data_IF_804770182599
#
_entry.id   IF_804770182599
#
_cell.length_a   1.000
_cell.length_b   1.000
_cell.length_c   1.000
_cell.angle_alpha   90.00
_cell.angle_beta   90.00
_cell.angle_gamma   90.00
#
_symmetry.space_group_name_H-M   'P 1'
#
loop_
_entity.id
_entity.type
_entity.pdbx_description
1 polymer ?
#
# COMPACT_ATOMS: atom_id res chain seq x y z
N UNK A 1 -8.89 -12.95 -27.19
CA UNK A 1 -7.92 -12.19 -26.90
C UNK A 1 -8.52 -11.21 -26.18
N UNK A 2 -9.18 -10.03 -26.27
CA UNK A 2 -9.37 -8.78 -25.59
C UNK A 2 -10.67 -8.71 -25.03
N UNK A 3 -11.37 -9.69 -24.61
CA UNK A 3 -13.14 -10.70 -24.09
C UNK A 3 -12.15 -11.16 -23.26
N UNK A 4 -11.37 -12.11 -23.34
CA UNK A 4 -10.92 -12.97 -22.45
C UNK A 4 -10.19 -12.02 -21.53
N UNK A 5 -8.80 -11.03 -22.09
CA UNK A 5 -8.25 -10.58 -20.80
C UNK A 5 -8.97 -10.05 -19.64
N UNK A 6 -10.61 -9.39 -20.60
CA UNK A 6 -11.22 -8.83 -19.93
C UNK A 6 -11.65 -9.21 -18.47
N UNK A 7 -12.21 -10.59 -19.19
CA UNK A 7 -13.03 -11.90 -17.70
C UNK A 7 -11.30 -11.95 -16.96
N UNK A 8 -10.14 -12.14 -17.51
CA UNK A 8 -9.29 -12.90 -16.45
C UNK A 8 -9.21 -11.24 -15.68
N UNK A 9 -9.11 -10.43 -16.07
CA UNK A 9 -8.78 -9.05 -15.06
C UNK A 9 -9.86 -9.17 -13.99
N UNK A 10 -11.70 -9.21 -14.30
CA UNK A 10 -12.38 -9.46 -13.35
C UNK A 10 -12.08 -10.92 -12.53
N UNK A 11 -11.59 -11.80 -12.89
CA UNK A 11 -11.25 -12.99 -11.74
C UNK A 11 -10.48 -12.35 -11.00
N UNK A 12 -9.15 -11.59 -11.21
CA UNK A 12 -8.35 -11.36 -10.72
C UNK A 12 -8.81 -10.39 -9.79
N UNK A 13 -8.84 -9.24 -9.70
CA UNK A 13 -9.59 -8.61 -9.31
C UNK A 13 -10.92 -8.68 -7.85
N UNK A 14 -11.79 -9.50 -8.76
CA UNK A 14 -12.62 -10.44 -7.92
C UNK A 14 -11.88 -11.29 -6.03
N UNK A 15 -10.47 -11.68 -6.65
CA UNK A 15 -9.71 -12.49 -5.39
C UNK A 15 -8.73 -10.69 -4.75
N UNK A 16 -8.29 -10.12 -5.90
CA UNK A 16 -7.40 -9.12 -5.06
C UNK A 16 -8.43 -8.50 -4.27
N UNK A 17 -9.72 -8.18 -4.26
CA UNK A 17 -11.06 -7.55 -3.22
C UNK A 17 -11.10 -8.68 -1.42
N UNK A 18 -10.86 -9.39 -1.88
CA UNK A 18 -11.14 -10.56 -0.84
C UNK A 18 -12.50 -11.28 -0.90
N UNK A 19 -13.25 -11.62 -1.87
CA UNK A 19 -14.35 -11.77 -1.76
C UNK A 19 -14.70 -13.92 -2.39
N UNK A 20 -13.57 -13.91 -3.14
CA UNK A 20 -12.95 -15.04 -3.67
C UNK A 20 -12.06 -16.03 -3.52
N UNK A 21 -11.87 -17.06 -3.07
CA UNK A 21 -10.64 -17.89 -2.92
C UNK A 21 -9.90 -17.68 -4.65
N UNK A 22 -8.93 -17.97 -5.18
CA UNK A 22 -8.53 -18.14 -6.41
C UNK A 22 -8.70 -19.35 -7.14
N UNK A 23 -9.04 -20.21 -6.48
CA UNK A 23 -9.46 -21.73 -6.83
C UNK A 23 -11.29 -21.58 -7.40
N UNK A 24 -12.06 -20.17 -6.48
CA UNK A 24 -13.11 -19.41 -7.64
C UNK A 24 -12.96 -18.80 -8.27
N UNK A 25 -11.85 -18.21 -8.22
CA UNK A 25 -11.65 -17.45 -9.30
C UNK A 25 -10.98 -17.55 -10.40
N UNK A 26 -9.26 -16.93 -10.24
CA UNK A 26 -8.62 -17.34 -11.82
C UNK A 26 -8.38 -18.35 -11.43
N UNK A 27 -8.39 -19.67 -11.31
CA UNK A 27 -8.33 -20.99 -11.60
C UNK A 27 -9.35 -21.36 -11.85
N UNK A 28 -10.63 -20.36 -12.13
CA UNK A 28 -11.75 -21.38 -13.11
C UNK A 28 -11.47 -20.67 -14.26
N UNK A 29 -10.10 -20.11 -14.65
CA UNK A 29 -9.22 -19.59 -16.20
C UNK A 29 -8.82 -21.08 -16.65
N UNK A 30 -9.34 -22.11 -17.73
CA UNK A 30 -8.05 -23.18 -18.03
C UNK A 30 -6.96 -22.46 -18.38
N UNK A 31 -6.74 -21.33 -19.21
CA UNK A 31 -5.62 -20.99 -19.67
C UNK A 31 -4.53 -20.74 -18.55
N UNK A 32 -5.37 -20.49 -17.08
CA UNK A 32 -4.18 -19.93 -15.85
C UNK A 32 -3.55 -21.72 -15.57
N UNK A 33 -4.14 -22.75 -16.08
CA UNK A 33 -3.77 -23.74 -15.12
C UNK A 33 -2.20 -24.18 -15.99
N UNK A 34 -1.90 -24.15 -17.51
CA UNK A 34 -0.80 -24.67 -18.01
C UNK A 34 -0.88 -23.23 -19.49
N UNK A 35 -0.01 -22.20 -18.59
CA UNK A 35 0.19 -21.01 -19.91
C UNK A 35 1.04 -21.66 -20.35
N UNK A 36 2.22 -22.66 -20.82
CA UNK A 36 3.16 -22.86 -21.64
C UNK A 36 2.52 -23.33 -23.08
N UNK A 37 1.27 -24.05 -22.59
CA UNK A 37 0.70 -24.86 -23.85
C UNK A 37 -0.49 -24.25 -24.55
N UNK A 38 -0.39 -23.04 -23.96
CA UNK A 38 -1.06 -21.91 -24.89
C UNK A 38 -0.01 -21.60 -26.31
N UNK A 39 -0.60 -22.05 -27.15
CA UNK A 39 -0.29 -21.61 -29.03
C UNK A 39 0.13 -19.74 -29.31
N UNK A 40 -0.90 -19.43 -28.59
CA UNK A 40 -0.60 -18.29 -28.94
C UNK A 40 0.12 -17.20 -27.81
N UNK A 41 1.17 -17.14 -28.46
CA UNK A 41 2.04 -16.37 -27.22
C UNK A 41 1.56 -14.55 -26.49
N UNK A 42 0.60 -14.20 -27.54
CA UNK A 42 0.29 -13.11 -26.73
C UNK A 42 -0.72 -13.35 -26.22
N UNK A 43 -1.42 -14.31 -25.52
CA UNK A 43 -2.45 -14.91 -24.73
C UNK A 43 -1.21 -15.59 -23.65
N UNK A 44 -0.55 -16.77 -24.37
CA UNK A 44 0.81 -17.16 -23.00
C UNK A 44 1.21 -16.02 -22.45
N UNK A 45 1.87 -14.87 -23.03
CA UNK A 45 2.88 -14.03 -22.42
C UNK A 45 1.82 -12.90 -21.41
N UNK A 46 0.25 -12.98 -21.49
CA UNK A 46 -1.00 -12.45 -20.78
C UNK A 46 -1.52 -12.86 -19.22
N UNK A 47 -1.01 -14.87 -19.96
CA UNK A 47 -1.54 -15.51 -18.69
C UNK A 47 -0.24 -15.88 -17.74
N UNK A 48 1.16 -15.82 -18.05
CA UNK A 48 1.69 -16.03 -17.15
C UNK A 48 2.01 -14.58 -16.24
N UNK A 49 1.92 -13.18 -16.97
CA UNK A 49 1.84 -11.67 -16.11
C UNK A 49 0.76 -12.04 -15.40
N UNK A 50 -0.48 -12.46 -15.63
CA UNK A 50 -1.54 -12.40 -14.22
C UNK A 50 -1.01 -13.12 -13.47
N UNK A 51 -0.69 -14.62 -13.85
CA UNK A 51 -0.35 -15.73 -12.66
C UNK A 51 0.83 -14.91 -11.78
N UNK A 52 1.69 -14.35 -12.43
CA UNK A 52 2.91 -13.35 -11.67
C UNK A 52 2.46 -11.92 -10.65
N UNK A 53 1.35 -11.45 -11.36
CA UNK A 53 0.69 -10.82 -10.37
C UNK A 53 0.32 -11.02 -9.30
N UNK A 54 -0.84 -12.34 -9.51
CA UNK A 54 -1.47 -13.31 -8.55
C UNK A 54 -0.04 -13.47 -7.65
N UNK A 55 1.04 -14.12 -7.81
CA UNK A 55 1.90 -14.31 -7.12
C UNK A 55 2.50 -13.38 -6.06
N UNK A 56 2.67 -11.93 -6.62
CA UNK A 56 3.06 -10.92 -6.11
C UNK A 56 2.07 -10.54 -5.26
N UNK A 57 1.03 -10.61 -5.14
CA UNK A 57 -0.14 -10.33 -4.34
C UNK A 57 -0.18 -11.18 -2.81
N UNK A 58 -0.20 -12.21 -3.43
CA UNK A 58 -0.54 -13.42 -2.13
C UNK A 58 1.21 -13.57 -1.46
N UNK A 59 2.71 -13.02 -1.77
CA UNK A 59 3.61 -12.94 -1.26
C UNK A 59 3.71 -11.66 -0.59
N UNK A 60 3.11 -10.64 -0.74
CA UNK A 60 2.79 -9.60 -0.41
C UNK A 60 1.97 -9.45 0.93
N UNK A 61 0.86 -10.49 0.71
CA UNK A 61 -0.50 -10.96 1.70
C UNK A 61 0.29 -11.04 2.47
N UNK A 62 1.00 -12.22 2.43
CA UNK A 62 1.44 -13.29 2.98
C UNK A 62 2.67 -13.24 4.28
N UNK A 63 3.50 -12.25 3.74
CA UNK A 63 4.73 -11.39 4.32
C UNK A 63 4.63 -10.72 5.31
N UNK A 64 3.19 -10.03 4.62
CA UNK A 64 2.72 -8.83 5.76
C UNK A 64 1.99 -8.85 7.13
N UNK A 65 1.38 -10.44 7.00
CA UNK A 65 0.33 -11.28 7.97
C UNK A 65 -0.36 -10.22 8.50
N UNK A 66 -1.35 -9.11 7.64
CA UNK A 66 -2.69 -8.28 7.84
C UNK A 66 -3.71 -8.80 7.37
N UNK A 67 -3.99 -10.06 7.15
CA UNK A 67 -5.20 -10.38 6.75
C UNK A 67 -5.77 -11.31 7.46
N UNK A 68 -6.56 -11.90 7.13
CA UNK A 68 -7.80 -13.25 7.64
C UNK A 68 -8.24 -14.17 6.57
N UNK A 69 -8.52 -15.52 7.06
CA UNK A 69 -8.81 -16.15 5.47
C UNK A 69 -10.16 -15.93 5.33
N UNK A 70 -11.60 -14.84 6.27
CA UNK A 70 -12.96 -14.52 6.00
C UNK A 70 -12.08 -13.07 5.29
N UNK A 71 -11.04 -12.59 5.20
CA UNK A 71 -10.51 -10.76 4.69
C UNK A 71 -10.66 -11.32 3.45
N UNK A 72 -9.06 -12.30 3.27
CA UNK A 72 -8.88 -12.88 1.91
C UNK A 72 -8.13 -14.06 1.70
N UNK A 73 -8.28 -14.83 1.06
CA UNK A 73 -8.60 -16.57 0.60
C UNK A 73 -6.74 -16.52 0.45
N UNK A 74 -5.90 -17.40 0.81
CA UNK A 74 -4.75 -17.85 0.33
C UNK A 74 -4.53 -19.18 -0.43
N UNK A 75 -6.10 -19.80 -0.20
CA UNK A 75 -5.58 -21.48 -0.50
C UNK A 75 -5.53 -21.39 -2.34
N UNK A 76 -4.82 -21.87 -2.38
CA UNK A 76 -4.79 -22.57 -3.75
C UNK A 76 -4.77 -23.69 -4.08
N UNK A 77 -6.05 -24.77 -3.64
CA UNK A 77 -6.18 -25.74 -3.91
C UNK A 77 -5.60 -26.45 -4.62
N UNK A 78 -4.10 -27.00 -4.18
CA UNK A 78 -2.97 -26.92 -5.20
C UNK A 78 -2.68 -27.05 -6.33
N UNK A 79 -3.19 -25.62 -6.55
CA UNK A 79 -2.12 -25.29 -7.87
C UNK A 79 -1.14 -24.49 -7.36
N UNK A 80 -0.02 -24.17 -8.72
CA UNK A 80 0.99 -23.80 -8.35
C UNK A 80 0.60 -22.36 -9.55
N UNK A 81 1.71 -21.44 -8.84
CA UNK A 81 1.55 -20.01 -10.17
C UNK A 81 2.78 -20.74 -10.63
N UNK A 82 3.38 -19.36 -11.26
CA UNK A 82 3.74 -19.62 -12.71
C UNK A 82 5.42 -19.59 -12.25
N UNK A 83 6.43 -20.44 -11.88
CA UNK A 83 7.51 -20.22 -11.35
C UNK A 83 8.71 -20.29 -11.90
N UNK A 84 8.60 -20.34 -14.11
CA UNK A 84 9.96 -21.07 -14.57
C UNK A 84 10.35 -19.31 -15.35
N UNK A 85 9.85 -19.04 -14.59
CA UNK A 85 10.40 -17.31 -15.10
C UNK A 85 9.98 -15.81 -14.48
N UNK A 86 11.24 -15.39 -13.75
CA UNK A 86 10.67 -14.36 -12.89
C UNK A 86 10.14 -12.94 -13.43
N UNK A 87 9.72 -12.14 -12.87
CA UNK A 87 8.74 -10.91 -12.97
C UNK A 87 9.43 -10.02 -14.17
N UNK A 88 11.01 -10.01 -14.00
CA UNK A 88 11.85 -9.15 -14.90
C UNK A 88 11.16 -9.32 -16.55
N UNK A 89 11.67 -10.68 -16.78
CA UNK A 89 12.00 -11.45 -17.75
C UNK A 89 10.54 -11.36 -18.67
N UNK A 90 9.09 -11.33 -17.87
CA UNK A 90 7.78 -11.69 -18.41
C UNK A 90 7.71 -9.87 -18.56
N UNK A 91 8.18 -8.98 -17.76
CA UNK A 91 7.71 -7.18 -18.14
C UNK A 91 8.49 -7.20 -19.37
N UNK A 92 9.66 -7.72 -19.28
CA UNK A 92 10.91 -7.42 -20.66
C UNK A 92 10.34 -7.94 -22.22
N UNK A 93 9.35 -9.47 -21.96
CA UNK A 93 8.45 -9.88 -23.10
C UNK A 93 7.32 -9.33 -23.27
N UNK A 94 6.89 -8.55 -22.13
CA UNK A 94 5.59 -7.54 -22.60
C UNK A 94 5.99 -6.36 -23.18
N UNK A 95 6.98 -6.25 -22.51
CA UNK A 95 7.56 -4.73 -23.62
C UNK A 95 7.65 -4.85 -25.19
N UNK A 96 8.54 -6.23 -25.41
CA UNK A 96 8.61 -6.68 -26.88
C UNK A 96 7.14 -6.31 -27.62
N UNK A 97 6.37 -6.95 -26.87
CA UNK A 97 5.19 -7.18 -27.40
C UNK A 97 3.83 -6.15 -27.70
N UNK A 98 4.70 -5.08 -26.86
CA UNK A 98 3.61 -3.45 -26.70
C UNK A 98 4.50 -2.66 -28.21
N UNK A 99 5.73 -3.07 -28.11
CA UNK A 99 6.35 -2.42 -29.12
C UNK A 99 5.87 -3.23 -30.33
N UNK A 100 5.40 -4.75 -30.71
CA UNK A 100 5.29 -4.78 -31.92
C UNK A 100 4.04 -4.92 -32.19
N UNK A 101 2.91 -5.19 -31.28
CA UNK A 101 1.73 -4.55 -31.03
C UNK A 101 1.74 -2.98 -32.04
N UNK A 102 1.88 -2.04 -31.19
CA UNK A 102 2.14 -0.59 -31.75
C UNK A 102 2.62 -0.20 -33.32
N UNK A 103 3.91 -1.32 -33.48
CA UNK A 103 3.97 -0.85 -35.02
C UNK A 103 3.39 -2.01 -35.79
N UNK A 104 2.68 -2.85 -35.42
CA UNK A 104 1.16 -3.38 -36.31
C UNK A 104 0.06 -2.71 -36.51
N UNK A 105 -0.30 -2.07 -35.54
CA UNK A 105 -1.38 -1.38 -35.13
C UNK A 105 -1.29 0.22 -36.15
N UNK A 106 0.05 0.90 -36.42
CA UNK A 106 0.78 2.14 -37.67
C UNK A 106 0.47 1.46 -38.73
N UNK A 107 1.07 0.10 -39.34
CA UNK A 107 0.73 -0.23 -40.29
C UNK A 107 -0.46 -0.50 -41.12
N UNK A 108 -1.20 -1.09 -40.44
CA UNK A 108 -2.87 -1.41 -40.15
C UNK A 108 -3.39 0.06 -40.29
N UNK A 109 -3.41 1.34 -39.62
CA UNK A 109 -3.97 2.76 -40.27
C UNK A 109 -3.15 3.25 -41.42
N UNK A 110 -1.98 2.86 -41.58
CA UNK A 110 -1.60 3.18 -42.96
C UNK A 110 -2.19 3.09 -43.95
N UNK A 111 -2.56 1.36 -43.79
CA UNK A 111 -3.20 0.73 -45.16
C UNK A 111 -4.35 1.16 -45.37
N UNK A 112 -5.36 1.60 -44.16
CA UNK A 112 -6.66 2.26 -44.21
C UNK A 112 -6.84 3.29 -44.35
N UNK A 113 -5.97 4.20 -43.87
CA UNK A 113 -5.86 6.11 -44.72
C UNK A 113 -5.35 5.77 -45.95
N UNK A 114 -4.69 4.90 -47.10
CA UNK A 114 -4.40 5.27 -48.64
C UNK A 114 -5.25 4.73 -49.67
N UNK A 115 -6.80 5.06 -49.10
CA UNK A 115 -7.74 5.03 -50.02
C UNK A 115 -8.48 6.11 -50.10
N UNK A 116 -7.61 7.21 -50.91
CA UNK A 116 -8.94 8.15 -51.14
C UNK A 116 -7.98 9.29 -51.77
N UNK A 117 -7.79 8.89 -52.57
CA UNK A 117 -7.76 9.62 -53.90
C UNK A 117 -7.55 9.54 -54.91
N UNK A 118 -8.09 9.76 -56.30
CA UNK A 118 -7.56 9.63 -57.76
C UNK A 118 -7.45 7.98 -58.48
N UNK A 119 -8.82 7.73 -58.91
CA UNK A 119 -8.34 6.80 -59.91
C UNK A 119 -7.90 7.11 -61.08
N UNK A 120 -7.59 6.53 -61.47
CA UNK A 120 -7.48 6.08 -63.21
C UNK A 120 -6.69 5.11 -63.98
N UNK A 121 -7.89 4.25 -64.41
CA UNK A 121 -7.72 3.28 -65.42
C UNK A 121 -6.83 3.13 -66.08
N UNK A 122 -5.88 2.05 -65.94
CA UNK A 122 -5.10 1.32 -67.02
C UNK A 122 -5.41 0.07 -66.93
N UNK A 123 -4.88 -0.61 -67.95
CA UNK A 123 -4.99 -1.68 -68.78
C UNK A 123 -4.33 -2.82 -68.54
N UNK A 124 -5.09 -4.41 -68.66
CA UNK A 124 -4.17 -5.60 -67.89
C UNK A 124 -3.06 -6.14 -70.17
N UNK A 125 -2.07 -6.19 -69.71
CA UNK A 125 -1.88 -7.71 -70.37
C UNK A 125 -0.99 -8.82 -69.13
N UNK A 126 -1.69 -10.38 -69.56
CA UNK A 126 -1.41 -11.08 -69.14
C UNK A 126 0.30 -11.49 -69.93
N UNK A 127 1.23 -11.85 -69.14
CA UNK A 127 1.87 -13.29 -69.92
C UNK A 127 2.82 -13.53 -69.18
N UNK A 128 3.06 -15.16 -68.55
CA UNK A 128 3.53 -15.27 -67.23
C UNK A 128 5.07 -15.44 -67.54
N UNK A 129 5.71 -16.08 -66.14
CA UNK A 129 6.70 -16.53 -66.21
C UNK A 129 6.99 -17.32 -64.19
N UNK A 130 7.20 -18.38 -64.13
CA UNK A 130 7.03 -19.36 -63.26
C UNK A 130 8.82 -18.72 -62.86
N UNK A 131 8.82 -18.35 -61.22
CA UNK A 131 10.27 -18.61 -60.55
C UNK A 131 9.77 -19.76 -59.25
N UNK A 132 9.54 -20.28 -58.92
CA UNK A 132 9.99 -21.08 -57.58
C UNK A 132 11.10 -20.86 -56.73
N UNK A 133 11.38 -19.76 -56.06
CA UNK A 133 12.45 -20.12 -55.61
C UNK A 133 12.12 -19.76 -53.93
N UNK A 134 12.17 -20.97 -52.88
CA UNK A 134 12.76 -21.20 -51.52
C UNK A 134 11.94 -20.20 -50.38
N UNK A 135 11.09 -21.27 -50.07
CA UNK A 135 11.22 -21.39 -48.79
C UNK A 135 12.27 -20.19 -47.47
N UNK A 136 11.96 -19.29 -47.09
CA UNK A 136 12.54 -18.57 -45.56
C UNK A 136 11.47 -19.26 -44.44
N UNK A 137 12.57 -19.49 -44.05
CA UNK A 137 11.71 -20.38 -42.26
C UNK A 137 10.40 -19.57 -41.65
N UNK A 138 9.65 -20.32 -40.83
CA UNK A 138 8.98 -20.07 -40.78
C UNK A 138 8.92 -18.92 -39.66
N UNK A 139 8.77 -17.73 -39.87
CA UNK A 139 9.08 -16.71 -38.15
C UNK A 139 7.83 -17.04 -37.10
N UNK A 140 7.91 -17.72 -36.22
CA UNK A 140 7.67 -18.14 -35.05
C UNK A 140 6.32 -16.90 -34.53
N UNK A 141 4.63 -17.34 -35.03
CA UNK A 141 4.35 -17.00 -34.26
C UNK A 141 3.78 -15.89 -34.06
N UNK A 142 4.08 -14.63 -34.68
CA UNK A 142 3.33 -13.19 -33.92
C UNK A 142 2.22 -12.79 -35.14
N UNK A 143 1.01 -14.16 -35.04
CA UNK A 143 -0.12 -13.94 -35.84
C UNK A 143 -1.07 -13.53 -34.88
N UNK A 144 -1.62 -12.14 -34.90
CA UNK A 144 -2.45 -11.33 -34.52
C UNK A 144 -2.95 -11.15 -36.09
N UNK A 145 -3.47 -11.93 -37.22
CA UNK A 145 -4.41 -11.56 -38.62
C UNK A 145 -5.09 -10.58 -38.29
N UNK A 146 -5.14 -10.13 -37.66
CA UNK A 146 -6.59 -8.90 -37.22
C UNK A 146 -6.02 -7.67 -37.74
N UNK A 147 -6.50 -7.53 -39.08
CA UNK A 147 -6.65 -6.15 -39.78
C UNK A 147 -7.49 -5.33 -38.99
N UNK A 148 -8.77 -5.44 -38.18
CA UNK A 148 -9.31 -4.25 -37.24
C UNK A 148 -8.46 -3.72 -36.73
N UNK A 149 -8.04 -2.26 -36.80
CA UNK A 149 -7.47 -1.50 -36.13
C UNK A 149 -7.63 -1.21 -34.43
N UNK A 150 -9.18 -1.20 -34.64
CA UNK A 150 -9.97 -1.14 -32.92
C UNK A 150 -9.59 -2.03 -32.29
N UNK A 151 -9.70 -3.45 -32.47
CA UNK A 151 -9.21 -4.66 -32.19
C UNK A 151 -7.95 -4.35 -31.11
N UNK A 152 -6.83 -4.14 -32.25
CA UNK A 152 -5.57 -4.33 -31.94
C UNK A 152 -5.42 -3.09 -31.17
N UNK A 153 -6.03 -1.66 -30.98
CA UNK A 153 -5.66 -0.67 -30.42
C UNK A 153 -6.23 -1.30 -28.44
N UNK A 154 -7.63 -1.68 -28.70
CA UNK A 154 -8.16 -2.20 -27.80
C UNK A 154 -7.51 -3.39 -27.15
N UNK A 155 -6.71 -4.26 -27.55
CA UNK A 155 -5.85 -5.56 -27.19
C UNK A 155 -4.56 -4.70 -26.71
N UNK A 156 -3.69 -3.65 -27.68
CA UNK A 156 -2.41 -2.81 -26.65
C UNK A 156 -3.01 -1.73 -25.43
N UNK A 157 -4.27 -1.70 -25.19
CA UNK A 157 -4.23 -1.24 -24.01
C UNK A 157 -4.03 -2.06 -22.73
N UNK A 158 -4.58 -3.16 -23.08
CA UNK A 158 -4.87 -4.57 -22.33
C UNK A 158 -3.70 -5.26 -21.89
N UNK A 159 -2.57 -5.21 -22.89
CA UNK A 159 -1.26 -5.39 -22.89
C UNK A 159 -0.45 -4.44 -21.79
N UNK A 160 -0.47 -3.40 -22.43
CA UNK A 160 -0.17 -2.40 -21.56
C UNK A 160 -0.54 -2.02 -19.86
N UNK A 161 -1.93 -2.03 -19.57
CA UNK A 161 -1.83 -2.32 -18.29
C UNK A 161 -1.72 -3.15 -17.70
N UNK A 162 -1.99 -4.56 -18.20
CA UNK A 162 -1.00 -5.78 -17.36
C UNK A 162 0.31 -5.25 -16.76
N UNK A 163 1.45 -5.00 -18.04
CA UNK A 163 2.61 -4.78 -17.88
C UNK A 163 2.50 -3.66 -16.80
N UNK A 164 1.60 -2.71 -16.61
CA UNK A 164 2.02 -1.27 -15.26
C UNK A 164 1.58 -2.20 -14.05
N UNK A 165 0.40 -2.87 -14.40
CA UNK A 165 0.34 -3.31 -12.96
C UNK A 165 0.74 -4.57 -12.30
N UNK A 166 1.53 -5.26 -13.56
CA UNK A 166 2.78 -6.16 -13.06
C UNK A 166 3.71 -5.32 -12.40
N UNK A 167 4.27 -4.36 -12.60
CA UNK A 167 5.59 -3.55 -12.97
C UNK A 167 5.01 -2.81 -11.27
N UNK A 168 3.64 -2.43 -10.93
CA UNK A 168 3.61 -1.87 -10.05
C UNK A 168 3.73 -2.61 -8.79
N UNK A 169 3.40 -4.03 -8.69
CA UNK A 169 3.50 -4.99 -8.10
C UNK A 169 5.01 -5.03 -7.41
N UNK A 170 5.80 -5.17 -8.05
CA UNK A 170 6.95 -5.53 -8.50
C UNK A 170 8.05 -4.69 -7.86
N UNK A 171 7.46 -3.44 -8.20
CA UNK A 171 8.55 -2.17 -7.37
C UNK A 171 7.82 -2.06 -6.34
N UNK A 172 6.75 -1.90 -5.84
CA UNK A 172 6.67 -2.23 -4.28
C UNK A 172 6.78 -2.95 -3.49
N UNK A 173 7.57 -4.03 -4.38
CA UNK A 173 8.09 -5.65 -3.42
C UNK A 173 9.04 -4.70 -2.51
N UNK A 174 9.80 -4.27 -3.95
CA UNK A 174 11.21 -3.64 -3.40
C UNK A 174 11.26 -2.44 -2.54
N UNK A 175 10.22 -1.99 -1.72
CA UNK A 175 10.52 -1.43 -0.75
C UNK A 175 10.88 0.07 -1.64
N UNK A 176 10.80 0.74 -0.54
CA UNK A 176 11.16 2.38 -0.32
C UNK A 176 12.26 2.95 -1.50
N UNK A 177 12.88 2.13 -1.81
CA UNK A 177 14.10 2.66 -2.77
C UNK A 177 13.67 2.48 -4.63
N UNK A 178 12.25 2.11 -4.73
CA UNK A 178 11.71 2.08 -6.03
C UNK A 178 10.09 2.69 -6.05
N UNK A 179 9.61 3.41 -4.72
CA UNK A 179 8.72 4.53 -4.94
C UNK A 179 8.35 5.10 -5.90
N UNK A 180 9.72 5.89 -6.47
CA UNK A 180 9.43 6.86 -7.63
C UNK A 180 8.88 5.98 -8.77
N UNK A 181 9.20 5.16 -8.85
CA UNK A 181 9.33 4.21 -10.24
C UNK A 181 7.61 3.69 -9.96
N UNK A 182 7.41 2.61 -8.74
CA UNK A 182 5.91 2.26 -8.58
C UNK A 182 4.97 3.29 -8.66
N UNK A 183 5.02 4.61 -8.61
CA UNK A 183 4.71 6.00 -8.67
C UNK A 183 4.11 6.60 -10.46
N UNK A 184 5.49 6.49 -10.85
CA UNK A 184 5.38 6.64 -12.55
C UNK A 184 4.38 5.55 -12.91
N UNK A 185 4.46 4.08 -12.61
CA UNK A 185 4.08 3.21 -13.18
C UNK A 185 2.57 3.30 -13.12
N UNK A 186 1.89 3.57 -11.53
CA UNK A 186 0.40 3.78 -10.92
C UNK A 186 -0.35 4.69 -12.18
N UNK A 187 0.87 5.75 -11.98
CA UNK A 187 0.12 7.36 -13.11
C UNK A 187 -0.15 6.35 -14.42
N UNK A 188 0.76 5.76 -14.90
CA UNK A 188 0.55 5.29 -16.28
C UNK A 188 -0.68 4.06 -16.39
N UNK A 189 -0.33 3.11 -15.39
CA UNK A 189 -1.85 2.71 -14.97
C UNK A 189 -2.71 3.17 -15.34
N UNK A 190 -2.92 3.50 -14.35
CA UNK A 190 -4.56 4.55 -14.32
C UNK A 190 -5.03 4.98 -16.12
N UNK A 191 -3.71 5.89 -16.56
CA UNK A 191 -4.01 6.36 -18.02
C UNK A 191 -4.27 5.30 -18.83
N UNK A 192 -3.21 4.22 -18.73
CA UNK A 192 -4.04 2.96 -19.13
C UNK A 192 -5.65 2.49 -19.43
N UNK A 193 -5.95 2.45 -18.04
CA UNK A 193 -7.25 2.14 -17.27
C UNK A 193 -8.08 2.95 -18.15
N UNK A 194 -8.07 4.20 -18.48
CA UNK A 194 -9.10 4.87 -19.17
C UNK A 194 -9.27 4.83 -20.01
N UNK A 195 -8.06 4.36 -21.09
CA UNK A 195 -8.20 4.09 -22.52
C UNK A 195 -8.96 2.83 -22.75
N UNK A 196 -8.43 1.80 -21.78
CA UNK A 196 -8.97 0.27 -21.39
C UNK A 196 -10.51 0.37 -21.50
N UNK A 197 -10.97 1.36 -20.70
CA UNK A 197 -12.47 1.22 -20.08
C UNK A 197 -13.48 2.14 -21.61
N UNK A 198 -12.44 2.35 -22.46
CA UNK A 198 -13.22 3.25 -23.84
C UNK A 198 -13.29 1.94 -25.01
N UNK A 199 -12.81 1.05 -24.32
CA UNK A 199 -12.32 -0.02 -25.77
C UNK A 199 -12.96 -1.65 -25.14
N UNK A 200 -14.12 -1.16 -24.53
CA UNK A 200 -14.68 -2.31 -23.73
C UNK A 200 -15.89 -2.89 -24.71
N UNK A 201 -16.11 -2.34 -26.20
CA UNK A 201 -16.80 -2.80 -26.83
C UNK A 201 -17.14 -3.92 -27.33
N UNK A 202 -16.27 -4.93 -26.79
CA UNK A 202 -15.90 -6.13 -27.82
C UNK A 202 -16.57 -7.23 -26.60
N UNK A 203 -17.65 -8.23 -27.64
CA UNK A 203 -18.40 -9.08 -27.20
C UNK A 203 -18.01 -10.05 -26.56
N UNK A 204 -17.89 -10.04 -25.14
CA UNK A 204 -18.09 -11.25 -23.95
C UNK A 204 -18.95 -12.33 -24.05
N UNK A 205 -19.60 -12.59 -25.38
CA UNK A 205 -20.15 -13.88 -25.36
C UNK A 205 -19.63 -15.12 -26.71
N UNK A 206 -18.24 -14.29 -26.95
CA UNK A 206 -17.36 -14.73 -27.52
C UNK A 206 -16.11 -15.36 -26.98
N UNK A 207 -16.22 -15.30 -25.97
CA UNK A 207 -15.10 -15.90 -24.80
C UNK A 207 -16.05 -17.28 -24.26
N UNK A 208 -15.56 -18.29 -25.28
CA UNK A 208 -16.16 -19.47 -25.27
C UNK A 208 -16.34 -20.13 -23.69
N UNK A 209 -17.49 -20.85 -23.99
CA UNK A 209 -18.02 -21.12 -22.62
C UNK A 209 -17.09 -21.96 -21.99
N UNK A 210 -16.06 -22.70 -22.91
CA UNK A 210 -15.28 -23.53 -21.92
C UNK A 210 -14.01 -22.68 -21.59
N UNK A 211 -14.14 -21.86 -22.03
CA UNK A 211 -12.43 -21.19 -21.45
C UNK A 211 -11.94 -20.62 -19.67
N UNK A 212 -13.97 -20.46 -19.72
CA UNK A 212 -13.94 -20.11 -17.75
C UNK A 212 -14.75 -20.99 -17.28
N UNK A 213 -14.47 -21.98 -16.13
CA UNK A 213 -15.74 -22.76 -15.80
C UNK A 213 -15.57 -22.26 -14.01
N UNK A 214 -17.10 -22.04 -13.89
CA UNK A 214 -16.89 -21.49 -12.69
C UNK A 214 -16.95 -22.99 -11.86
N UNK A 215 -17.31 -23.62 -12.04
CA UNK A 215 -17.64 -24.84 -11.22
C UNK A 215 -16.50 -25.98 -11.05
N UNK A 216 -15.02 -25.77 -11.94
CA UNK A 216 -14.01 -26.64 -12.21
C UNK A 216 -13.53 -26.99 -11.00
N UNK A 217 -13.42 -26.31 -10.02
CA UNK A 217 -12.43 -26.53 -9.02
C UNK A 217 -13.67 -26.47 -7.67
N UNK A 218 -15.15 -26.98 -8.08
CA UNK A 218 -15.61 -27.30 -6.41
C UNK A 218 -15.00 -28.43 -5.53
N UNK A 219 -14.46 -29.75 -5.96
CA UNK A 219 -13.81 -30.19 -5.60
C UNK A 219 -12.65 -29.88 -4.98
N UNK A 220 -11.72 -29.04 -4.95
CA UNK A 220 -10.94 -28.32 -4.49
C UNK A 220 -10.82 -27.84 -3.16
N UNK A 221 -12.21 -27.47 -2.94
CA UNK A 221 -12.83 -26.17 -2.15
C UNK A 221 -12.61 -27.04 -0.53
N UNK A 222 -12.80 -26.43 0.21
CA UNK A 222 -13.39 -27.26 1.79
C UNK A 222 -14.16 -27.81 1.85
N UNK A 223 -15.01 -28.72 2.80
CA UNK A 223 -15.65 -29.00 3.08
C UNK A 223 -16.92 -28.26 3.84
N UNK A 224 -17.25 -26.92 3.11
CA UNK A 224 -18.29 -26.00 3.66
C UNK A 224 -19.26 -26.35 2.58
N UNK A 225 -20.04 -25.80 3.22
CA UNK A 225 -21.68 -25.65 2.36
C UNK A 225 -21.01 -24.75 0.86
N UNK A 226 -21.05 -25.03 -0.24
CA UNK A 226 -20.59 -24.20 -1.81
C UNK A 226 -21.52 -23.01 -1.26
N UNK A 227 -20.66 -21.84 -1.27
CA UNK A 227 -21.04 -20.61 -1.69
C UNK A 227 -20.64 -20.21 -2.58
N UNK A 228 -21.77 -19.36 -3.62
CA UNK A 228 -21.57 -19.00 -5.05
C UNK A 228 -20.66 -17.48 -5.01
N UNK A 229 -19.53 -17.33 -5.07
CA UNK A 229 -19.08 -15.92 -5.33
C UNK A 229 -19.31 -15.18 -6.52
N UNK A 230 -20.01 -14.07 -6.01
CA UNK A 230 -20.28 -13.11 -7.31
C UNK A 230 -18.82 -12.62 -7.95
N UNK A 231 -18.42 -13.74 -9.01
CA UNK A 231 -17.67 -12.79 -9.76
C UNK A 231 -17.76 -11.30 -10.84
N UNK A 232 -16.88 -10.34 -10.38
CA UNK A 232 -16.87 -8.50 -10.65
C UNK A 232 -17.83 -9.00 -12.16
N UNK A 233 -18.67 -7.74 -12.31
CA UNK A 233 -18.61 -7.43 -13.54
C UNK A 233 -17.26 -6.47 -14.11
N UNK A 234 -17.18 -6.39 -15.59
CA UNK A 234 -15.91 -5.44 -15.95
C UNK A 234 -16.08 -4.53 -15.10
N UNK A 235 -17.00 -3.38 -15.11
CA UNK A 235 -17.61 -2.47 -14.59
C UNK A 235 -16.63 -1.99 -13.34
N UNK A 236 -17.10 -3.35 -12.29
CA UNK A 236 -16.46 -3.15 -10.78
C UNK A 236 -15.16 -3.31 -10.77
N UNK A 237 -14.73 -4.16 -11.93
CA UNK A 237 -13.13 -4.70 -11.85
C UNK A 237 -12.46 -3.75 -12.43
N UNK A 238 -12.90 -2.77 -13.09
CA UNK A 238 -12.24 -1.18 -13.23
C UNK A 238 -12.02 -0.69 -12.14
N UNK A 239 -13.09 -0.70 -11.57
CA UNK A 239 -13.09 0.58 -10.21
C UNK A 239 -12.49 0.05 -9.37
N UNK A 240 -12.35 -1.24 -8.79
CA UNK A 240 -11.66 -1.67 -7.68
C UNK A 240 -10.17 -1.59 -8.25
N UNK A 241 -9.62 -2.66 -9.34
CA UNK A 241 -7.94 -1.75 -9.96
C UNK A 241 -7.85 -0.37 -9.83
N UNK A 242 -8.65 0.61 -9.85
CA UNK A 242 -8.62 1.73 -9.93
C UNK A 242 -8.16 2.35 -8.23
N UNK A 243 -9.47 1.89 -7.75
CA UNK A 243 -9.21 1.75 -6.03
C UNK A 243 -7.89 1.79 -5.60
N UNK A 244 -7.47 -0.01 -5.69
CA UNK A 244 -6.24 -0.52 -5.29
C UNK A 244 -5.15 0.54 -5.94
N UNK A 245 -4.57 1.18 -7.02
CA UNK A 245 -3.80 2.14 -7.79
C UNK A 245 -4.04 3.30 -7.05
N UNK A 246 -4.94 3.87 -6.46
CA UNK A 246 -5.39 5.24 -5.93
C UNK A 246 -4.64 5.08 -4.30
N UNK A 247 -5.17 3.55 -4.10
CA UNK A 247 -4.61 3.44 -2.33
C UNK A 247 -3.05 3.24 -2.62
N UNK A 248 -2.18 2.12 -3.58
CA UNK A 248 -1.26 2.70 -3.09
C UNK A 248 0.18 3.97 -4.10
N UNK A 249 -0.95 4.39 -4.90
CA UNK A 249 -0.45 5.98 -4.84
C UNK A 249 -0.17 6.28 -3.71
N UNK A 250 -1.25 6.51 -2.51
CA UNK A 250 -0.83 7.22 -1.66
C UNK A 250 0.30 6.76 -0.90
N UNK A 251 0.19 5.80 -0.38
CA UNK A 251 1.76 5.02 -0.18
C UNK A 251 2.49 5.99 -0.99
N UNK A 252 3.03 6.26 -2.31
CA UNK A 252 4.21 5.89 -2.82
C UNK A 252 4.25 7.92 -2.36
N UNK A 253 3.05 8.88 -2.36
CA UNK A 253 3.45 9.65 -2.39
C UNK A 253 3.53 10.35 -1.23
N UNK A 254 2.01 10.02 -0.03
CA UNK A 254 2.58 10.46 1.40
C UNK A 254 3.83 10.02 2.39
N UNK A 255 3.87 8.21 2.19
CA UNK A 255 4.49 8.00 3.23
C UNK A 255 5.76 8.32 2.92
N UNK A 256 6.42 8.64 2.07
CA UNK A 256 7.96 9.02 2.35
C UNK A 256 8.30 10.45 3.00
N UNK A 257 7.54 11.04 2.69
CA UNK A 257 6.85 12.58 3.32
C UNK A 257 6.88 12.87 5.15
N UNK A 258 6.68 11.56 5.95
CA UNK A 258 6.77 11.41 7.30
C UNK A 258 7.84 11.36 7.66
N UNK A 259 7.50 12.48 8.41
CA UNK A 259 8.81 13.02 9.80
C UNK A 259 8.63 13.17 10.85
N UNK A 260 8.08 12.53 11.67
CA UNK A 260 7.54 12.70 12.53
C UNK A 260 6.69 11.24 13.31
N UNK A 261 6.45 11.29 14.25
CA UNK A 261 5.61 10.25 15.28
C UNK A 261 3.88 10.66 14.67
N UNK A 262 3.93 12.17 15.22
CA UNK A 262 2.84 12.94 14.91
C UNK A 262 1.97 12.61 13.56
N UNK A 263 2.77 12.42 12.23
CA UNK A 263 2.87 12.62 11.56
C UNK A 263 2.40 11.52 11.09
N UNK A 264 2.75 10.29 11.34
CA UNK A 264 3.11 8.98 11.53
C UNK A 264 1.69 8.53 12.06
N UNK A 265 1.25 9.03 13.05
CA UNK A 265 0.02 8.68 13.89
C UNK A 265 -1.11 9.57 12.82
N UNK A 266 -1.62 10.63 12.35
CA UNK A 266 -2.08 11.30 11.46
C UNK A 266 -2.28 10.52 10.10
N UNK A 267 -1.41 10.19 9.42
CA UNK A 267 -1.49 9.33 8.21
C UNK A 267 -1.83 8.03 8.56
N UNK A 268 -1.54 6.85 9.41
CA UNK A 268 -1.97 5.89 9.40
C UNK A 268 -3.48 5.90 9.81
N UNK A 269 -4.13 6.69 10.36
CA UNK A 269 -5.23 7.00 11.16
C UNK A 269 -6.29 7.32 9.48
N UNK A 270 -5.46 8.45 8.77
CA UNK A 270 -6.40 9.09 7.88
C UNK A 270 -6.42 7.93 6.58
N UNK A 271 -5.20 7.21 6.68
CA UNK A 271 -5.28 5.99 5.47
C UNK A 271 -6.07 4.91 5.74
N UNK A 272 -6.29 4.46 7.18
CA UNK A 272 -7.41 3.12 7.04
C UNK A 272 -8.92 3.36 8.08
N UNK A 273 -9.08 4.99 8.11
CA UNK A 273 -10.39 5.15 8.66
C UNK A 273 -10.75 5.89 7.30
N UNK A 274 -10.35 5.37 6.41
CA UNK A 274 -11.03 6.41 4.68
C UNK A 274 -12.58 5.57 4.52
N UNK A 275 -13.20 6.38 4.04
CA UNK A 275 -14.46 5.50 2.91
C UNK A 275 -14.47 5.95 1.60
N UNK A 276 -13.68 4.45 0.98
CA UNK A 276 -13.29 3.32 1.20
C UNK A 276 -12.53 2.96 2.31
N UNK A 277 -12.23 2.25 2.61
CA UNK A 277 -11.21 2.04 3.71
C UNK A 277 -10.51 0.81 3.06
N UNK A 278 -8.81 0.89 3.13
CA UNK A 278 -8.11 0.01 2.49
C UNK A 278 -8.32 -1.62 2.13
N UNK A 279 -8.73 -2.33 1.20
CA UNK A 279 -8.51 -3.83 1.23
C UNK A 279 -7.09 -4.20 1.85
N UNK A 280 -7.21 -5.84 2.08
CA UNK A 280 -5.98 -6.71 1.99
C UNK A 280 -4.50 -6.23 1.18
N UNK A 281 -4.56 -6.19 0.11
CA UNK A 281 -3.57 -5.55 -0.65
C UNK A 281 -2.70 -4.45 -0.45
N UNK A 282 -3.33 -3.53 -0.04
CA UNK A 282 -2.74 -1.88 0.02
C UNK A 282 -2.06 -1.70 1.65
N UNK A 283 -3.10 -2.30 2.42
CA UNK A 283 -2.72 -2.94 3.73
C UNK A 283 -1.72 -3.74 4.24
N UNK A 284 -1.53 -4.66 3.32
CA UNK A 284 -0.50 -5.03 3.65
C UNK A 284 0.94 -4.45 3.14
N UNK A 285 1.04 -3.86 2.07
CA UNK A 285 1.96 -2.87 1.39
C UNK A 285 2.56 -1.86 2.39
N UNK A 286 1.51 -1.18 2.97
CA UNK A 286 2.04 -0.32 4.08
C UNK A 286 2.48 -1.15 5.16
N UNK A 287 2.16 -2.09 5.71
CA UNK A 287 2.94 -2.78 6.68
C UNK A 287 3.88 -3.06 6.18
N UNK A 288 4.26 -4.11 5.08
CA UNK A 288 5.46 -3.84 4.61
C UNK A 288 6.65 -2.87 4.46
N UNK A 289 6.00 -1.37 4.35
CA UNK A 289 6.93 -0.32 3.64
C UNK A 289 7.13 0.17 5.16
N UNK A 290 6.76 0.24 5.90
CA UNK A 290 6.58 0.49 7.58
C UNK A 290 8.10 -0.53 8.22
N UNK A 291 7.92 -1.89 7.54
CA UNK A 291 8.91 -2.53 8.07
C UNK A 291 10.16 -2.81 7.54
N UNK A 292 10.01 -1.86 6.40
CA UNK A 292 10.82 -2.74 4.86
C UNK A 292 12.18 -1.70 5.72
N UNK A 293 13.60 -2.32 5.53
CA UNK A 293 14.43 -1.56 6.24
C UNK A 293 14.87 -0.59 7.71
N UNK A 294 15.07 0.21 7.58
CA UNK A 294 15.15 1.08 8.99
C UNK A 294 14.06 1.99 8.86
N UNK A 295 13.08 2.32 8.21
CA UNK A 295 11.91 3.00 8.20
C UNK A 295 11.74 3.40 9.79
N UNK A 296 10.93 2.12 10.40
CA UNK A 296 10.65 1.90 11.74
C UNK A 296 11.15 0.62 12.00
N UNK A 297 12.59 0.66 11.69
CA UNK A 297 13.56 -0.76 11.79
C UNK A 297 14.54 0.06 13.17
N UNK A 298 14.94 -0.61 14.15
CA UNK A 298 15.65 -0.19 15.28
C UNK A 298 16.34 0.84 15.87
N UNK A 299 17.41 1.77 15.15
CA UNK A 299 17.57 2.48 16.01
C UNK A 299 17.20 4.25 15.21
N UNK A 300 16.09 3.78 14.00
CA UNK A 300 15.44 4.69 13.75
C UNK A 300 13.64 5.09 14.28
N UNK A 301 13.21 3.48 15.01
CA UNK A 301 11.88 4.22 15.52
C UNK A 301 12.37 5.26 16.89
N UNK A 302 13.46 4.53 17.47
CA UNK A 302 14.22 5.47 18.48
C UNK A 302 14.31 6.58 18.43
N UNK A 303 14.99 6.65 17.47
CA UNK A 303 15.20 8.18 17.09
C UNK A 303 13.74 8.92 16.84
N UNK A 304 12.81 8.53 16.28
CA UNK A 304 11.56 8.93 16.08
C UNK A 304 10.67 9.57 16.97
N UNK A 305 10.95 8.17 18.16
CA UNK A 305 10.11 8.49 19.53
C UNK A 305 11.33 9.65 20.63
N UNK A 306 12.46 9.74 20.43
CA UNK A 306 13.34 10.33 20.76
C UNK A 306 13.05 12.06 20.40
N UNK A 307 13.04 12.19 19.26
CA UNK A 307 12.22 13.32 18.70
C UNK A 307 11.23 13.70 18.85
N UNK A 308 10.00 12.79 18.94
CA UNK A 308 8.47 12.93 19.66
C UNK A 308 8.72 13.47 21.16
N UNK A 309 10.02 12.96 21.84
CA UNK A 309 9.69 13.55 23.17
C UNK A 309 10.60 14.72 23.36
N UNK A 310 11.44 15.00 22.53
CA UNK A 310 12.36 16.48 22.25
C UNK A 310 10.82 17.40 21.80
N UNK A 311 10.19 17.15 20.69
CA UNK A 311 9.29 17.88 20.73
C UNK A 311 8.06 18.33 21.63
N UNK A 312 8.01 17.62 22.38
CA UNK A 312 6.97 17.32 23.72
C UNK A 312 7.85 18.38 24.73
N UNK A 313 9.22 18.67 24.19
CA UNK A 313 9.79 19.68 25.33
C UNK A 313 10.21 18.69 26.57
N UNK A 314 10.65 17.53 26.26
CA UNK A 314 11.65 17.15 27.15
C UNK A 314 13.22 17.46 27.01
N UNK A 315 13.88 18.05 28.10
CA UNK A 315 15.15 18.62 28.17
C UNK A 315 16.16 17.70 28.00
N UNK A 316 16.63 18.03 26.38
CA UNK A 316 18.02 17.41 26.18
C UNK A 316 18.70 16.07 26.92
N UNK A 317 19.07 16.99 28.32
CA UNK A 317 20.27 16.56 29.02
C UNK A 317 18.89 15.13 29.73
N UNK A 318 18.12 15.64 29.94
CA UNK A 318 17.12 14.09 30.50
C UNK A 318 17.30 13.43 29.62
N UNK A 319 17.08 13.32 28.43
CA UNK A 319 17.28 11.89 27.21
C UNK A 319 18.42 11.62 27.30
N UNK A 320 19.27 12.39 27.51
CA UNK A 320 21.06 11.79 27.46
C UNK A 320 20.66 10.83 28.35
N UNK A 321 19.82 11.03 29.49
CA UNK A 321 20.13 10.12 30.92
C UNK A 321 19.97 8.36 30.51
N UNK A 322 20.83 7.48 31.18
CA UNK A 322 21.17 5.97 30.86
C UNK A 322 19.47 5.31 30.84
N UNK A 323 18.71 5.74 32.29
CA UNK A 323 17.43 5.44 32.44
C UNK A 323 16.41 6.17 31.17
N UNK A 324 16.48 6.88 30.48
CA UNK A 324 15.87 7.32 29.35
C UNK A 324 16.24 6.62 28.05
N UNK A 325 17.32 6.22 27.77
CA UNK A 325 17.75 5.53 26.85
C UNK A 325 16.69 3.88 27.11
N UNK A 326 17.09 3.22 28.01
CA UNK A 326 16.54 1.89 28.05
C UNK A 326 14.97 2.41 27.54
N UNK A 327 14.20 3.59 28.59
CA UNK A 327 12.79 3.76 28.81
C UNK A 327 12.55 3.98 26.62
N UNK A 328 13.26 4.74 26.03
CA UNK A 328 13.35 4.95 24.52
C UNK A 328 13.08 3.61 23.93
N UNK A 329 14.36 2.44 24.42
CA UNK A 329 13.93 1.42 23.68
C UNK A 329 12.97 0.75 24.31
N UNK A 330 12.27 0.55 25.08
CA UNK A 330 10.98 -0.52 25.34
C UNK A 330 9.79 0.79 24.58
N UNK A 331 9.58 2.00 24.77
CA UNK A 331 8.56 2.41 24.24
C UNK A 331 8.98 2.63 22.55
N UNK A 332 10.00 2.65 22.16
CA UNK A 332 10.00 2.07 20.42
C UNK A 332 9.20 0.66 20.22
N UNK A 333 9.58 -0.25 20.51
CA UNK A 333 8.75 -1.47 20.37
C UNK A 333 6.72 -1.48 20.61
N UNK A 334 6.81 -0.39 21.45
CA UNK A 334 5.30 0.41 21.76
C UNK A 334 4.61 0.57 20.80
N UNK A 335 5.28 1.41 20.19
CA UNK A 335 4.83 2.15 19.01
C UNK A 335 5.15 1.41 17.76
N UNK A 336 5.92 0.80 17.56
CA UNK A 336 6.26 0.01 16.63
C UNK A 336 4.97 -1.23 16.43
N UNK A 337 4.55 -1.71 17.46
CA UNK A 337 3.28 -2.68 17.65
C UNK A 337 2.21 -1.69 17.74
N UNK A 338 1.83 -0.56 17.65
CA UNK A 338 0.53 0.50 17.49
C UNK A 338 0.99 0.65 16.36
N UNK A 339 1.89 1.02 15.35
CA UNK A 339 1.80 1.33 13.82
C UNK A 339 1.77 0.09 13.28
N UNK A 340 2.39 -1.17 13.31
CA UNK A 340 2.05 -1.94 12.76
C UNK A 340 0.48 -2.84 13.17
N UNK A 341 0.06 -2.31 14.30
CA UNK A 341 -1.36 -2.73 14.48
C UNK A 341 -2.46 -2.19 13.75
N UNK A 342 -1.71 -0.63 13.39
CA UNK A 342 -2.84 -0.03 12.29
C UNK A 342 -3.15 -1.08 11.01
N UNK A 343 -2.23 -1.67 10.65
CA UNK A 343 -2.78 -2.23 9.31
C UNK A 343 -3.51 -3.27 9.16
N UNK A 344 -4.36 -3.47 10.12
CA UNK A 344 -5.16 -4.73 10.19
C UNK A 344 -6.49 -4.38 9.65
N UNK A 345 -7.38 -4.82 9.34
CA UNK A 345 -9.11 -4.49 8.99
C UNK A 345 -9.44 -3.73 10.38
N UNK A 346 -10.14 -2.98 10.35
CA UNK A 346 -10.59 -2.32 11.09
C UNK A 346 -10.63 -2.98 12.79
N UNK A 347 -11.76 -3.69 12.63
CA UNK A 347 -11.95 -4.61 13.71
C UNK A 347 -11.51 -5.45 14.35
N UNK A 348 -9.93 -5.45 13.91
CA UNK A 348 -8.70 -6.00 14.15
C UNK A 348 -8.10 -5.17 14.91
N UNK A 349 -7.97 -4.08 14.39
CA UNK A 349 -6.74 -2.41 14.73
C UNK A 349 -7.46 -2.51 16.48
N UNK A 350 -8.82 -2.25 16.65
CA UNK A 350 -9.65 -1.88 17.83
C UNK A 350 -9.52 -3.18 18.92
N UNK A 351 -9.28 -4.83 18.44
CA UNK A 351 -9.13 -5.69 19.38
C UNK A 351 -7.26 -5.90 19.48
N UNK A 352 -6.49 -5.38 19.01
CA UNK A 352 -5.20 -5.60 19.23
C UNK A 352 -4.68 -3.78 20.10
N UNK A 353 -5.30 -2.97 19.83
CA UNK A 353 -5.17 -1.43 20.91
C UNK A 353 -5.91 -1.56 22.15
N UNK A 354 -6.85 -2.79 22.35
CA UNK A 354 -7.77 -2.94 23.35
C UNK A 354 -6.47 -3.35 24.53
N UNK A 355 -5.72 -4.68 23.85
CA UNK A 355 -4.89 -5.59 24.18
C UNK A 355 -3.36 -4.54 24.83
N UNK A 356 -3.25 -4.00 23.57
CA UNK A 356 -1.88 -3.06 23.98
C UNK A 356 -2.08 -1.99 25.32
N UNK A 357 -3.30 -1.39 25.61
CA UNK A 357 -3.52 -0.60 26.33
C UNK A 357 -2.02 -1.27 27.75
N UNK A 358 -2.58 -2.20 28.50
CA UNK A 358 -2.03 -2.71 29.15
C UNK A 358 -0.63 -2.83 29.39
N UNK A 359 0.13 -3.53 28.24
CA UNK A 359 1.22 -3.02 27.49
C UNK A 359 1.80 -1.76 27.74
N UNK A 360 1.19 -0.37 27.28
CA UNK A 360 1.66 1.10 27.61
C UNK A 360 1.05 1.37 28.94
N UNK A 361 0.49 1.00 29.76
CA UNK A 361 -0.03 1.12 31.20
C UNK A 361 1.52 0.65 32.04
N UNK A 362 1.95 -0.55 31.77
CA UNK A 362 3.31 -0.99 32.36
C UNK A 362 4.06 0.03 32.10
N UNK A 363 4.09 0.43 30.97
CA UNK A 363 5.35 1.70 30.69
C UNK A 363 4.87 2.89 31.16
N UNK A 364 4.18 3.04 31.58
CA UNK A 364 3.69 4.82 32.41
C UNK A 364 4.29 4.23 33.66
N UNK A 365 4.71 3.34 34.61
CA UNK A 365 5.42 2.97 35.48
C UNK A 365 6.83 2.99 35.38
N UNK A 366 7.42 2.73 34.24
CA UNK A 366 8.34 2.83 33.88
C UNK A 366 8.93 4.49 33.55
N UNK A 367 8.23 5.23 33.24
CA UNK A 367 8.21 6.42 32.91
C UNK A 367 8.18 7.34 33.81
N UNK A 368 7.14 6.76 35.19
CA UNK A 368 7.34 7.29 36.64
C UNK A 368 8.95 7.29 37.20
N UNK A 369 9.60 5.72 37.19
CA UNK A 369 10.61 5.90 37.60
C UNK A 369 11.85 6.79 36.49
N UNK A 370 11.33 6.60 35.56
CA UNK A 370 13.01 7.45 34.82
C UNK A 370 12.38 9.03 35.29
N UNK A 371 11.06 9.52 35.71
CA UNK A 371 11.17 10.95 35.93
C UNK A 371 12.04 10.96 36.95
N UNK A 372 11.73 10.22 38.31
CA UNK A 372 12.10 10.34 39.78
C UNK A 372 13.44 10.27 39.73
N UNK A 373 14.42 9.41 38.59
CA UNK A 373 15.54 9.07 38.68
C UNK A 373 16.15 10.46 37.51
N UNK A 374 15.88 11.23 36.63
CA UNK A 374 15.80 12.53 36.02
C UNK A 374 15.92 13.58 37.05
N UNK A 375 14.94 13.69 37.77
CA UNK A 375 15.05 14.47 39.22
C UNK A 375 15.92 14.61 40.01
N UNK A 376 15.90 13.41 40.96
CA UNK A 376 17.32 13.08 42.11
C UNK A 376 18.61 13.73 40.97
N UNK A 377 19.00 13.44 39.75
CA UNK A 377 19.85 13.40 39.46
C UNK A 377 20.43 15.07 38.83
N UNK A 378 18.90 15.78 38.44
CA UNK A 378 19.07 17.44 38.30
C UNK A 378 18.88 18.78 39.46
N UNK A 379 18.05 17.46 40.91
CA UNK A 379 17.93 18.76 42.18
C UNK A 379 19.47 19.31 42.65
N UNK A 380 20.45 17.85 42.52
CA UNK A 380 21.87 18.19 42.85
C UNK A 380 22.56 19.09 42.00
N UNK A 381 22.49 19.54 41.09
CA UNK A 381 23.30 19.86 39.85
C UNK A 381 23.05 21.39 39.66
N UNK A 382 21.45 21.75 39.24
CA UNK A 382 21.16 23.10 39.48
C UNK A 382 20.00 23.04 39.81
N UNK A 383 19.00 23.67 40.56
CA UNK A 383 17.39 23.88 40.85
C UNK A 383 16.81 24.52 40.07
N UNK A 384 16.75 23.84 39.11
CA UNK A 384 15.53 24.62 37.43
C UNK A 384 14.24 24.56 37.75
N UNK A 385 13.72 25.66 37.22
CA UNK A 385 12.48 26.09 37.97
C UNK A 385 11.52 25.17 36.92
N UNK A 386 11.50 23.97 36.82
CA UNK A 386 11.35 22.87 35.98
C UNK A 386 10.09 21.94 36.25
N UNK A 387 8.76 22.52 36.13
CA UNK A 387 7.74 22.06 36.81
C UNK A 387 7.81 21.77 38.48
N UNK A 388 6.97 22.16 39.17
CA UNK A 388 6.51 21.72 40.55
C UNK A 388 6.42 20.11 40.70
N UNK A 389 6.31 19.48 39.31
CA UNK A 389 5.93 18.10 39.64
C UNK A 389 7.00 17.07 38.72
N UNK A 390 8.05 17.50 38.19
CA UNK A 390 8.85 16.87 37.54
C UNK A 390 8.61 15.79 36.58
N UNK A 391 7.54 15.89 36.32
CA UNK A 391 6.80 14.47 35.22
C UNK A 391 7.04 15.11 33.57
N UNK A 392 8.15 14.26 33.41
CA UNK A 392 8.65 14.50 32.19
C UNK A 392 8.11 13.44 30.88
N UNK A 393 8.46 12.14 31.06
CA UNK A 393 8.46 10.95 30.78
C UNK A 393 7.02 10.36 30.57
N UNK A 394 6.61 10.52 32.13
CA UNK A 394 5.19 10.12 32.09
C UNK A 394 4.24 10.79 31.33
N UNK A 395 4.48 12.47 31.31
CA UNK A 395 3.70 13.22 31.04
C UNK A 395 3.47 12.89 29.13
N UNK A 396 4.71 12.52 28.74
CA UNK A 396 4.44 12.23 27.33
C UNK A 396 4.19 11.17 27.04
N UNK A 397 4.36 9.83 27.98
CA UNK A 397 4.01 8.91 27.83
C UNK A 397 1.99 8.47 27.73
N UNK A 398 1.56 9.68 28.99
CA UNK A 398 0.04 9.56 28.95
C UNK A 398 -0.33 10.23 27.66
N UNK A 399 0.32 11.59 27.32
CA UNK A 399 -0.14 12.13 25.70
C UNK A 399 -0.40 11.00 24.59
N UNK A 400 0.52 9.68 24.84
CA UNK A 400 0.41 9.12 23.78
C UNK A 400 -0.88 8.49 23.86
N UNK A 401 -1.13 7.63 24.70
CA UNK A 401 -2.07 6.88 25.44
C UNK A 401 -3.27 7.08 25.26
N UNK A 402 -3.40 8.61 26.13
CA UNK A 402 -4.73 9.41 25.48
C UNK A 402 -5.12 9.35 23.71
N UNK A 403 -4.03 9.46 22.99
CA UNK A 403 -4.40 9.58 21.95
C UNK A 403 -4.76 7.88 21.05
N UNK A 404 -4.02 7.13 21.59
CA UNK A 404 -4.72 5.67 21.47
C UNK A 404 -6.33 5.20 21.99
N UNK A 405 -6.42 5.89 23.13
CA UNK A 405 -7.65 5.54 24.10
C UNK A 405 -8.71 6.25 22.84
N UNK A 406 -8.39 7.80 22.77
CA UNK A 406 -9.89 8.04 22.26
C UNK A 406 -9.54 7.58 20.72
N UNK A 407 -8.33 7.06 19.80
CA UNK A 407 -9.10 6.28 18.84
C UNK A 407 -9.65 4.70 18.97
N UNK A 408 -9.13 4.17 20.11
CA UNK A 408 -10.44 2.89 20.63
C UNK A 408 -11.87 3.38 20.09
N UNK A 409 -12.53 4.63 20.82
CA UNK A 409 -13.52 5.01 20.92
C UNK A 409 -13.98 4.84 18.79
N UNK A 410 -13.33 5.77 18.82
CA UNK A 410 -13.79 6.37 17.02
C UNK A 410 -13.67 4.96 16.21
N UNK A 411 -13.01 3.36 16.51
CA UNK A 411 -13.27 2.69 16.05
C UNK A 411 -14.24 2.11 16.38
N UNK A 412 -14.84 2.17 17.41
CA UNK A 412 -16.07 1.56 17.72
C UNK A 412 -17.06 2.42 17.03
N UNK A 413 -17.08 3.44 16.57
CA UNK A 413 -18.55 4.40 15.85
C UNK A 413 -18.45 4.13 15.02
N UNK A 414 -16.84 3.73 14.17
CA UNK A 414 -16.80 3.66 12.51
C UNK A 414 -17.20 2.00 12.49
N UNK A 415 -17.18 1.25 13.22
CA UNK A 415 -17.32 -0.27 13.05
C UNK A 415 -18.62 -0.34 13.66
N UNK A 416 -19.52 0.60 14.03
CA UNK A 416 -21.17 1.03 14.58
C UNK A 416 -21.22 -0.58 15.78
N UNK A 417 -20.79 -0.28 16.95
CA UNK A 417 -20.92 -1.02 18.02
C UNK A 417 -21.53 -0.87 18.78
N UNK A 418 -21.18 0.98 19.30
CA UNK A 418 -22.21 1.39 19.87
C UNK A 418 -23.66 1.89 20.05
N UNK A 419 -24.74 1.57 20.46
CA UNK A 419 -26.00 1.31 20.90
C UNK A 419 -26.32 2.97 20.77
N UNK A 420 -27.54 3.44 20.26
CA UNK A 420 -27.61 4.60 20.05
C UNK A 420 -27.89 5.77 21.55
N UNK A 421 -28.17 5.15 22.27
CA UNK A 421 -28.21 5.03 23.91
C UNK A 421 -27.39 5.96 24.59
N UNK A 422 -25.73 4.84 24.19
CA UNK A 422 -24.70 5.31 24.41
C UNK A 422 -23.93 5.96 23.98
N UNK A 423 -24.18 6.64 22.84
CA UNK A 423 -23.60 7.74 22.55
C UNK A 423 -23.29 9.11 23.08
N UNK A 424 -24.31 9.78 23.90
CA UNK A 424 -23.80 10.45 24.91
C UNK A 424 -22.99 10.56 26.22
N UNK A 425 -23.00 9.68 27.16
CA UNK A 425 -21.21 8.82 27.46
C UNK A 425 -20.46 8.80 26.19
N UNK A 426 -20.60 8.29 25.86
CA UNK A 426 -19.40 8.07 25.25
C UNK A 426 -18.54 9.24 24.59
N UNK A 427 -19.82 10.06 23.57
CA UNK A 427 -19.02 11.41 23.71
C UNK A 427 -18.41 12.26 24.84
N UNK A 428 -18.81 12.52 25.72
CA UNK A 428 -18.47 13.02 27.22
C UNK A 428 -17.45 12.22 27.65
N UNK A 429 -17.66 11.40 27.97
CA UNK A 429 -16.15 10.62 28.06
C UNK A 429 -14.74 11.02 26.86
N UNK A 430 -15.14 11.30 25.42
CA UNK A 430 -13.96 11.01 24.56
C UNK A 430 -13.68 12.66 24.84
N UNK A 431 -14.67 13.85 25.45
CA UNK A 431 -14.81 14.73 25.66
C UNK A 431 -13.54 15.34 26.85
N UNK A 432 -13.99 14.95 27.65
CA UNK A 432 -13.26 14.43 29.02
C UNK A 432 -11.99 14.30 28.99
N UNK A 433 -11.76 13.27 27.81
CA UNK A 433 -10.06 12.77 27.57
C UNK A 433 -9.25 13.25 26.95
N UNK A 434 -10.12 14.05 25.66
CA UNK A 434 -9.30 15.53 25.15
C UNK A 434 -8.89 16.70 26.14
N UNK A 435 -9.72 16.93 27.27
CA UNK A 435 -9.49 17.80 28.03
C UNK A 435 -8.35 17.63 29.08
N UNK A 436 -8.07 16.37 29.61
CA UNK A 436 -6.94 15.75 29.85
C UNK A 436 -5.96 15.68 29.03
N UNK A 437 -6.19 15.40 27.80
CA UNK A 437 -4.31 15.90 26.81
C UNK A 437 -4.03 17.05 26.20
N UNK A 438 -5.16 18.04 26.55
CA UNK A 438 -4.76 19.65 26.40
C UNK A 438 -4.00 19.69 27.94
N UNK A 439 -4.63 19.54 28.97
CA UNK A 439 -4.06 19.87 30.21
C UNK A 439 -2.89 19.43 30.38
N UNK A 440 -2.41 18.09 29.82
CA UNK A 440 -0.89 17.28 29.77
C UNK A 440 0.08 18.22 28.91
N UNK A 441 -0.28 18.91 27.78
CA UNK A 441 0.66 19.58 26.77
C UNK A 441 1.72 20.87 27.68
N UNK A 442 2.74 20.79 27.49
CA UNK A 442 3.61 21.31 28.01
C UNK A 442 3.72 22.80 27.43
N UNK A 443 3.19 22.96 26.02
CA UNK A 443 3.49 24.18 25.59
C UNK A 443 2.60 25.20 26.26
N UNK A 444 1.24 24.81 26.45
CA UNK A 444 0.58 25.67 27.68
C UNK A 444 0.92 26.16 28.55
N UNK A 445 2.27 25.87 29.12
CA UNK A 445 2.23 26.14 30.41
C UNK A 445 4.00 27.25 29.98
N UNK A 446 4.41 26.92 29.13
CA UNK A 446 5.42 26.65 28.84
C UNK A 446 5.77 27.10 27.46
N UNK A 447 5.59 28.33 27.35
CA UNK A 447 5.48 28.70 25.63
C UNK A 447 7.04 29.09 25.32
N UNK A 448 7.35 28.83 24.25
CA UNK A 448 8.51 28.34 23.61
C UNK A 448 9.05 29.96 23.79
N UNK A 449 8.45 31.31 23.50
CA UNK A 449 8.76 32.23 24.00
C UNK A 449 9.49 33.16 25.73
N UNK A 450 8.73 32.06 26.53
CA UNK A 450 9.03 31.99 27.65
C UNK A 450 10.62 31.81 27.88
N UNK A 451 11.02 30.53 27.25
CA UNK A 451 12.08 29.80 27.58
C UNK A 451 13.37 31.05 26.41
N UNK A 452 13.17 31.23 25.27
CA UNK A 452 13.67 32.26 24.80
C UNK A 452 14.09 33.24 25.47
N UNK A 453 13.00 34.20 26.28
CA UNK A 453 13.39 35.28 27.23
C UNK A 453 14.24 34.94 28.38
N UNK A 454 13.85 33.48 28.78
CA UNK A 454 14.72 33.48 30.12
C UNK A 454 16.61 32.76 29.59
N UNK A 455 16.86 32.13 28.41
CA UNK A 455 17.66 31.67 27.71
C UNK A 455 18.58 33.83 27.65
N UNK A 456 17.78 33.83 26.65
CA UNK A 456 18.12 35.85 26.77
C UNK A 456 18.72 36.34 27.87
N UNK A 457 17.94 36.54 28.87
CA UNK A 457 18.30 37.05 30.26
C UNK A 457 19.32 35.82 31.43
N UNK A 458 19.66 34.81 30.97
CA UNK A 458 20.90 34.15 31.27
C UNK A 458 21.81 34.58 30.21
N UNK A 459 22.12 34.94 29.45
CA UNK A 459 23.08 35.10 29.00
C UNK A 459 23.48 37.05 28.69
N UNK A 460 22.58 37.49 29.95
CA UNK A 460 22.66 38.59 30.44
C UNK A 460 23.89 38.78 31.55
N UNK A 461 23.03 37.70 32.48
CA UNK A 461 23.27 36.99 33.66
C UNK A 461 25.07 37.08 33.57
N UNK A 462 25.19 36.10 32.91
CA UNK A 462 26.90 35.76 32.50
C UNK A 462 27.72 36.58 32.28
N UNK A 463 27.72 37.43 31.71
CA UNK A 463 28.25 38.74 30.96
C UNK A 463 28.20 39.80 32.01
N UNK A 464 27.51 39.75 32.75
CA UNK A 464 27.43 40.58 34.16
C UNK A 464 28.42 40.28 35.58
N UNK A 465 28.65 38.83 35.32
CA UNK A 465 29.67 38.31 36.58
C UNK A 465 31.53 38.31 35.77
N UNK A 466 31.84 38.87 35.27
CA UNK A 466 33.20 38.82 34.91
C UNK A 466 33.98 39.79 34.65
N UNK A 467 32.28 40.80 35.38
CA UNK A 467 33.21 42.38 35.43
C UNK A 467 33.88 42.76 37.27
N UNK A 468 33.77 41.93 38.30
CA UNK A 468 33.86 42.53 39.57
C UNK A 468 35.12 41.46 40.21
N UNK A 469 36.02 41.49 39.45
CA UNK A 469 37.47 40.94 40.46
C UNK A 469 38.29 41.14 39.80
N UNK A 470 38.55 42.58 39.76
CA UNK A 470 40.28 43.16 40.11
C UNK A 470 40.33 44.44 41.01
N UNK A 471 40.09 44.43 42.18
CA UNK A 471 40.59 45.36 43.15
C UNK A 471 40.79 44.79 44.70
N UNK A 472 41.63 44.46 44.59
CA UNK A 472 42.29 44.47 46.15
C UNK A 472 44.16 44.45 46.01
#
# INVERSE_FOLDING_TARGET
MVALSDKMLALEMTWVRGTASLVQSVFTCLYCHRPDEIQNQSLRLYCQALLKSCELVKKAVSRANVYEEEDFSMNLGGFSFYDKLSEEVIMSSLTGLEENLQKHLKLVKMSAGGKGEGGESREVPSEGQETRQQAGAPTEGFILDVQDAPVLEAFLARIRLRRAWLGVLHNLSKGFKSLKSAHKLIAYALAQLSVTRATVNYDSSRVGKFAIQPRLNMKLMAPSPPRPVPILNLSAAFDELEEQLNFLKTLCVKLPFVTSLSQLHHFLEDYTSGSPAPGALPRSFLRLLLTSGNFLGGENTQHLVRQSMADYLIPEHALQSVSAASFIHTTSKLVLNYCTSSCYNLGRQRRRMARSIDDWAHAQLEAELVDQTVFLVYEDRKPCLLSETGAFFSGWLLDQMLVMVVRYFELGFQLRLYAGFEHSMLYWYMDYLLGVRINCQPSIFFPKSRQHQLEESRGVAEKGGKGASKKK
#
